data_IF_193310390209
#
_entry.id   IF_193310390209
#
_cell.length_a   1.000
_cell.length_b   1.000
_cell.length_c   1.000
_cell.angle_alpha   90.00
_cell.angle_beta   90.00
_cell.angle_gamma   90.00
#
_symmetry.space_group_name_H-M   'P 1'
#
loop_
_entity.id
_entity.type
_entity.pdbx_description
1 polymer ?
#
# COMPACT_ATOMS: atom_id res chain seq x y z
N UNK A 1 63.51 -8.30 42.48
CA UNK A 1 63.06 -7.25 43.67
C UNK A 1 62.28 -6.63 43.16
N UNK A 2 60.84 -7.68 43.32
CA UNK A 2 59.48 -6.64 43.89
C UNK A 2 58.93 -6.33 42.72
N UNK A 3 57.38 -6.57 42.33
CA UNK A 3 56.75 -6.26 43.34
C UNK A 3 55.73 -5.73 43.12
N UNK A 4 54.18 -5.79 42.48
CA UNK A 4 53.11 -6.13 42.90
C UNK A 4 52.28 -5.17 42.70
N UNK A 5 51.30 -6.21 43.07
CA UNK A 5 49.99 -5.13 43.47
C UNK A 5 48.97 -4.69 42.06
N UNK A 6 48.09 -4.99 42.25
CA UNK A 6 46.81 -5.13 42.71
C UNK A 6 45.96 -4.07 42.69
N UNK A 7 45.12 -5.07 41.45
CA UNK A 7 43.81 -3.94 41.14
C UNK A 7 42.26 -4.65 42.10
N UNK A 8 42.03 -3.31 42.59
CA UNK A 8 40.22 -4.09 43.07
C UNK A 8 39.43 -3.52 42.06
N UNK A 9 38.77 -4.69 41.76
CA UNK A 9 37.98 -4.75 41.26
C UNK A 9 36.60 -3.86 41.85
N UNK A 10 36.14 -2.69 40.95
CA UNK A 10 35.09 -2.09 41.19
C UNK A 10 33.71 -2.42 40.59
N UNK A 11 33.21 -3.50 41.06
CA UNK A 11 31.71 -3.45 40.22
C UNK A 11 31.29 -2.60 40.87
N UNK A 12 30.62 -1.75 39.62
CA UNK A 12 29.69 -0.82 39.77
C UNK A 12 28.45 -1.73 39.36
N UNK A 13 27.81 -1.38 40.43
CA UNK A 13 26.34 -1.86 40.59
C UNK A 13 25.52 -0.94 39.12
N UNK A 14 25.16 -1.65 37.92
CA UNK A 14 24.33 -1.09 36.91
C UNK A 14 22.74 -1.32 37.46
N UNK A 15 22.60 -0.06 37.74
CA UNK A 15 21.14 0.44 38.59
C UNK A 15 20.18 0.89 37.20
N UNK A 16 19.24 -0.75 36.56
CA UNK A 16 18.36 -0.85 35.96
C UNK A 16 17.06 0.06 36.34
N UNK A 17 17.00 0.92 35.03
CA UNK A 17 16.26 2.23 35.12
C UNK A 17 15.38 1.07 34.49
N UNK A 18 14.09 1.12 34.67
CA UNK A 18 12.76 0.83 34.02
C UNK A 18 12.21 2.32 32.92
N UNK A 19 12.11 2.10 32.02
CA UNK A 19 11.91 3.38 30.95
C UNK A 19 12.46 3.14 29.77
N UNK A 20 13.17 1.89 29.07
CA UNK A 20 13.78 2.39 27.45
C UNK A 20 12.26 0.74 26.62
N UNK A 21 11.36 1.42 26.71
CA UNK A 21 10.85 0.76 25.09
C UNK A 21 11.66 0.65 24.45
N UNK A 22 12.64 0.02 23.74
CA UNK A 22 13.41 -0.05 22.83
C UNK A 22 12.64 -0.21 21.36
N UNK A 23 12.11 1.30 20.91
CA UNK A 23 11.67 0.86 19.50
C UNK A 23 13.02 0.40 18.97
N UNK A 24 12.84 -0.92 18.78
CA UNK A 24 13.91 -1.57 17.88
C UNK A 24 13.64 -0.79 16.33
N UNK A 25 14.14 0.04 16.15
CA UNK A 25 14.15 0.26 14.36
C UNK A 25 14.72 -0.69 13.69
N UNK A 26 13.72 -1.52 13.24
CA UNK A 26 14.37 -2.77 12.46
C UNK A 26 14.51 -1.75 11.24
N UNK A 27 15.77 -1.75 10.62
CA UNK A 27 16.46 -1.36 9.39
C UNK A 27 15.70 -1.92 8.62
N UNK A 28 15.29 -1.39 7.28
CA UNK A 28 14.38 -2.21 5.96
C UNK A 28 15.28 -3.19 5.74
N UNK A 29 15.65 -3.97 5.52
CA UNK A 29 16.36 -5.03 4.79
C UNK A 29 16.99 -4.50 3.50
N UNK A 30 17.48 -4.34 3.19
CA UNK A 30 18.19 -3.66 2.15
C UNK A 30 17.67 -4.56 0.61
N UNK A 31 17.29 -5.34 0.78
CA UNK A 31 16.66 -6.64 -0.29
C UNK A 31 15.39 -6.15 -0.95
N UNK A 32 14.34 -5.85 0.31
CA UNK A 32 13.27 -5.36 0.60
C UNK A 32 13.08 -3.94 -0.32
N UNK A 33 14.11 -2.94 -0.55
CA UNK A 33 13.98 -1.96 -0.90
C UNK A 33 14.40 -1.67 -2.56
N UNK A 34 14.50 -2.97 -3.01
CA UNK A 34 15.04 -3.21 -4.53
C UNK A 34 13.70 -3.88 -5.14
N UNK A 35 13.16 -4.45 -4.19
CA UNK A 35 11.90 -5.53 -5.35
C UNK A 35 10.86 -4.86 -5.65
N UNK A 36 10.85 -4.46 -6.82
CA UNK A 36 9.70 -3.99 -7.91
C UNK A 36 8.30 -5.10 -7.81
N UNK A 37 7.34 -4.32 -7.44
CA UNK A 37 6.17 -4.93 -7.24
C UNK A 37 4.79 -3.78 -7.01
N UNK A 38 3.78 -4.24 -7.29
CA UNK A 38 2.35 -3.58 -7.10
C UNK A 38 1.79 -3.57 -5.89
N UNK A 39 1.84 -2.05 -5.15
CA UNK A 39 1.89 -1.36 -3.60
C UNK A 39 0.69 -1.24 -3.61
N UNK A 40 -0.17 -0.99 -2.40
CA UNK A 40 -1.64 -0.83 -2.80
C UNK A 40 -1.66 0.62 -2.02
N UNK A 41 -2.48 1.38 -2.40
CA UNK A 41 -2.29 2.96 -1.29
C UNK A 41 -3.88 2.84 -1.50
N UNK A 42 -4.17 4.14 -0.70
CA UNK A 42 -5.96 4.84 -0.21
C UNK A 42 -5.46 6.18 -0.04
N UNK A 43 -6.73 7.04 -0.73
CA UNK A 43 -6.58 8.33 -0.85
C UNK A 43 -8.45 8.50 -0.77
N UNK A 44 -8.58 10.20 -0.04
CA UNK A 44 -10.14 10.50 0.18
C UNK A 44 -9.97 11.30 -1.24
N UNK A 45 -11.18 10.82 -2.08
CA UNK A 45 -11.97 11.58 -3.18
C UNK A 45 -10.70 12.19 -4.19
N UNK A 46 -9.03 11.80 -4.33
CA UNK A 46 -8.32 12.35 -5.02
C UNK A 46 -7.73 11.64 -5.65
N UNK A 47 -8.16 10.74 -6.48
CA UNK A 47 -8.06 9.65 -7.43
C UNK A 47 -7.87 10.20 -9.01
N UNK A 48 -8.31 11.30 -9.40
CA UNK A 48 -7.96 11.91 -10.10
C UNK A 48 -6.85 12.51 -10.40
N UNK A 49 -6.58 13.68 -9.31
CA UNK A 49 -5.28 14.30 -9.07
C UNK A 49 -4.44 13.40 -8.66
N UNK A 50 -4.01 12.00 -8.05
CA UNK A 50 -3.18 11.19 -8.06
C UNK A 50 -2.79 10.81 -9.18
N UNK A 51 -3.83 10.30 -10.19
CA UNK A 51 -3.70 9.35 -11.78
C UNK A 51 -2.77 10.81 -12.51
N UNK A 52 -3.11 12.01 -12.21
CA UNK A 52 -2.05 13.10 -13.06
C UNK A 52 -1.24 13.10 -12.28
N UNK A 53 -0.76 12.73 -11.29
CA UNK A 53 0.38 13.08 -10.77
C UNK A 53 1.38 11.89 -11.05
N UNK A 54 0.89 10.86 -10.89
CA UNK A 54 1.63 9.46 -11.29
C UNK A 54 1.99 9.80 -12.79
N UNK A 55 0.74 9.93 -13.77
CA UNK A 55 1.06 10.08 -15.01
C UNK A 55 2.43 11.04 -14.98
N UNK A 56 3.12 12.32 -14.62
CA UNK A 56 3.38 13.26 -14.69
C UNK A 56 4.34 12.99 -14.27
N UNK A 57 4.85 12.06 -13.43
CA UNK A 57 6.07 11.65 -13.17
C UNK A 57 6.46 10.29 -13.87
N UNK A 58 5.65 9.37 -14.30
CA UNK A 58 6.11 8.10 -15.28
C UNK A 58 5.96 6.95 -14.27
N UNK A 59 5.19 7.36 -13.12
CA UNK A 59 4.66 5.97 -12.19
C UNK A 59 3.86 5.11 -13.11
N UNK A 60 4.49 3.95 -12.92
CA UNK A 60 3.38 2.76 -13.64
C UNK A 60 2.36 2.15 -12.48
N UNK A 61 1.34 3.21 -13.06
CA UNK A 61 0.33 3.06 -11.92
C UNK A 61 -1.59 2.12 -12.47
N UNK A 62 -2.25 1.66 -11.51
CA UNK A 62 -3.43 1.40 -11.92
C UNK A 62 -4.82 1.95 -10.73
N UNK A 63 -5.37 2.73 -11.29
CA UNK A 63 -6.70 2.95 -10.74
C UNK A 63 -7.87 2.32 -11.29
N UNK A 64 -8.65 1.68 -10.37
CA UNK A 64 -9.74 1.05 -11.22
C UNK A 64 -10.86 2.30 -11.21
N UNK A 65 -11.03 2.91 -12.26
CA UNK A 65 -12.18 3.47 -12.84
C UNK A 65 -13.22 2.97 -13.64
N UNK A 66 -14.31 3.32 -13.94
CA UNK A 66 -15.94 2.89 -14.63
C UNK A 66 -16.59 4.08 -15.55
N UNK A 67 -16.98 3.83 -16.14
CA UNK A 67 -17.65 4.66 -17.12
C UNK A 67 -19.65 4.44 -16.37
N UNK A 68 -19.87 5.66 -15.66
CA UNK A 68 -21.70 5.71 -15.50
C UNK A 68 -22.14 6.42 -15.95
N UNK A 69 -23.36 6.65 -16.39
CA UNK A 69 -24.07 7.83 -16.73
C UNK A 69 -24.50 8.80 -15.73
N UNK A 70 -24.52 9.80 -15.56
CA UNK A 70 -25.12 10.98 -14.91
C UNK A 70 -25.31 11.94 -15.17
N UNK A 71 -26.82 12.26 -14.55
CA UNK A 71 -27.52 13.42 -15.08
C UNK A 71 -26.56 14.36 -14.60
N UNK A 72 -26.35 15.32 -15.20
CA UNK A 72 -25.68 17.01 -15.40
C UNK A 72 -26.22 18.12 -16.30
N UNK A 73 -27.25 18.74 -15.31
CA UNK A 73 -27.86 20.38 -16.08
C UNK A 73 -28.53 19.69 -16.75
N UNK A 74 -29.65 18.69 -16.48
CA UNK A 74 -30.85 17.93 -17.38
C UNK A 74 -30.22 16.83 -18.41
N UNK A 75 -29.16 16.73 -18.55
CA UNK A 75 -28.39 16.53 -19.92
C UNK A 75 -27.44 15.20 -19.23
N UNK A 76 -28.28 13.65 -20.00
CA UNK A 76 -27.25 12.68 -19.62
C UNK A 76 -25.79 12.49 -19.84
N UNK A 77 -25.02 12.21 -19.37
CA UNK A 77 -23.46 12.33 -19.67
C UNK A 77 -22.66 11.72 -19.27
N UNK A 78 -21.78 11.29 -19.80
CA UNK A 78 -20.57 9.93 -19.57
C UNK A 78 -19.86 10.40 -18.43
N UNK A 79 -19.85 10.00 -17.48
CA UNK A 79 -18.44 10.48 -16.58
C UNK A 79 -17.68 8.98 -15.91
N UNK A 80 -16.66 9.23 -15.81
CA UNK A 80 -16.07 8.16 -15.27
C UNK A 80 -15.60 8.20 -13.45
N UNK A 81 -15.78 7.84 -13.22
CA UNK A 81 -16.17 7.09 -11.80
C UNK A 81 -14.88 6.51 -11.25
N UNK A 82 -14.48 6.15 -9.40
CA UNK A 82 -14.01 5.34 -9.12
C UNK A 82 -14.59 3.98 -9.21
N UNK A 83 -14.17 2.73 -9.48
CA UNK A 83 -15.05 1.69 -9.37
C UNK A 83 -15.20 1.32 -7.85
N UNK A 84 -13.73 1.26 -7.17
CA UNK A 84 -13.93 1.34 -5.64
C UNK A 84 -12.94 2.65 -5.51
N UNK A 85 -13.85 3.01 -4.49
CA UNK A 85 -13.41 4.79 -4.17
C UNK A 85 -11.96 4.38 -3.51
N UNK A 86 -11.38 5.28 -3.48
CA UNK A 86 -10.08 5.56 -2.41
C UNK A 86 -8.75 4.58 -2.72
N UNK A 87 -8.85 3.91 -3.82
CA UNK A 87 -8.25 2.79 -3.83
C UNK A 87 -7.25 3.10 -5.22
N UNK A 88 -5.89 2.80 -4.43
CA UNK A 88 -4.49 3.24 -5.92
C UNK A 88 -3.65 1.84 -5.84
N UNK A 89 -2.94 1.63 -6.64
CA UNK A 89 -2.42 0.72 -7.31
C UNK A 89 -1.07 1.22 -7.47
N UNK A 90 0.17 1.26 -7.26
CA UNK A 90 1.24 2.02 -7.65
C UNK A 90 2.64 0.89 -7.81
N UNK A 91 2.57 0.73 -9.46
CA UNK A 91 3.83 -0.35 -9.43
C UNK A 91 5.52 0.55 -9.26
N UNK A 92 6.25 -0.01 -8.52
CA UNK A 92 7.94 0.46 -8.81
C UNK A 92 8.61 -0.27 -7.36
N UNK A 93 9.67 -0.27 -6.87
CA UNK A 93 10.06 -0.44 -5.55
C UNK A 93 9.39 0.02 -4.67
N UNK A 94 9.80 -0.31 -3.51
CA UNK A 94 9.24 0.09 -2.57
C UNK A 94 9.79 1.42 -1.95
N UNK A 95 10.92 1.50 -2.05
CA UNK A 95 12.00 3.42 -1.76
C UNK A 95 11.30 4.12 -2.17
N UNK A 96 10.82 3.92 -3.77
CA UNK A 96 10.21 4.99 -4.58
C UNK A 96 8.84 5.06 -4.22
N UNK A 97 8.26 4.24 -3.96
CA UNK A 97 6.74 4.36 -3.23
C UNK A 97 6.65 4.84 -2.14
N UNK A 98 7.59 4.84 -1.32
CA UNK A 98 7.60 5.94 -0.30
C UNK A 98 8.34 7.37 -0.69
N UNK A 99 8.97 7.16 -1.04
CA UNK A 99 9.25 8.97 -1.93
C UNK A 99 8.13 9.38 -2.54
N UNK A 100 7.06 9.14 -2.75
CA UNK A 100 5.97 9.69 -3.56
C UNK A 100 5.08 10.48 -2.36
N UNK A 101 5.46 10.10 -1.12
CA UNK A 101 4.67 10.97 0.06
C UNK A 101 5.68 11.24 0.61
N UNK A 102 6.37 10.89 1.31
CA UNK A 102 7.37 11.53 1.97
C UNK A 102 8.32 13.22 1.08
N UNK A 103 8.44 12.74 -0.08
CA UNK A 103 8.93 13.90 -0.75
C UNK A 103 8.09 15.07 -1.58
N UNK A 104 7.02 13.98 -1.94
CA UNK A 104 6.70 14.71 -2.97
C UNK A 104 5.43 15.36 -2.80
N UNK A 105 4.96 14.79 -1.50
CA UNK A 105 3.55 14.94 -0.61
C UNK A 105 2.09 14.08 -1.11
N UNK A 106 2.11 13.34 -2.55
CA UNK A 106 1.32 12.72 -2.60
C UNK A 106 0.27 12.50 -1.31
N UNK A 107 -1.27 12.72 -1.74
CA UNK A 107 -2.07 13.16 -0.86
C UNK A 107 -2.69 11.75 -0.88
N UNK A 108 -1.82 10.33 -0.65
CA UNK A 108 -2.00 9.03 -0.40
C UNK A 108 -1.60 8.51 0.83
N UNK A 109 -1.91 7.36 1.20
CA UNK A 109 -1.05 6.38 2.03
C UNK A 109 -0.99 5.24 1.48
N UNK A 110 0.00 4.47 1.78
CA UNK A 110 -0.16 3.19 1.75
C UNK A 110 -0.60 2.29 2.66
N UNK A 111 -1.22 1.62 1.89
CA UNK A 111 -1.62 -0.19 3.35
C UNK A 111 -0.35 -1.03 3.76
N UNK A 112 -0.72 -1.38 4.76
CA UNK A 112 -0.16 -1.91 5.57
C UNK A 112 -0.28 -3.57 5.63
N UNK A 113 0.81 -4.27 5.65
CA UNK A 113 -0.02 -5.90 6.00
C UNK A 113 0.18 -6.05 7.67
N UNK A 114 -0.64 -6.44 8.48
CA UNK A 114 -0.88 -6.69 9.35
C UNK A 114 0.23 -7.40 10.13
N UNK A 115 0.25 -8.66 9.70
CA UNK A 115 1.66 -9.41 9.95
C UNK A 115 2.77 -9.15 9.94
N UNK A 116 3.32 -8.57 8.97
CA UNK A 116 4.70 -7.97 8.33
C UNK A 116 5.19 -7.03 8.49
N UNK A 117 3.90 -5.90 9.01
CA UNK A 117 3.81 -4.29 8.83
C UNK A 117 4.60 -3.55 7.65
N UNK A 118 5.05 -4.35 6.67
CA UNK A 118 5.50 -3.99 5.38
C UNK A 118 4.17 -3.14 4.50
N UNK A 119 4.66 -2.47 3.29
CA UNK A 119 3.60 -2.43 2.61
C UNK A 119 3.00 -3.47 2.21
N UNK A 120 1.29 -2.93 1.77
CA UNK A 120 0.72 -4.75 1.14
C UNK A 120 1.29 -4.53 -0.07
N UNK A 121 1.49 -5.73 -0.32
CA UNK A 121 2.16 -5.85 -2.17
C UNK A 121 0.99 -6.84 -2.65
N UNK A 122 0.60 -6.93 -3.41
CA UNK A 122 -0.36 -7.87 -4.85
C UNK A 122 0.70 -8.47 -5.47
N UNK A 123 0.39 -9.70 -6.00
CA UNK A 123 0.80 -10.55 -6.46
C UNK A 123 1.31 -10.29 -8.51
N UNK A 124 1.61 -10.00 -9.03
CA UNK A 124 1.98 -9.88 -10.16
C UNK A 124 0.56 -10.15 -11.19
N UNK A 125 0.45 -11.63 -10.77
CA UNK A 125 -0.41 -12.53 -11.74
C UNK A 125 -1.63 -11.52 -11.17
N UNK A 126 -2.20 -11.49 -9.73
CA UNK A 126 -3.39 -11.27 -9.32
C UNK A 126 -3.68 -9.26 -9.90
N UNK A 127 -2.70 -8.77 -9.62
CA UNK A 127 -2.70 -7.29 -10.57
C UNK A 127 -3.19 -7.46 -11.97
N UNK A 128 -2.32 -8.36 -12.95
CA UNK A 128 -2.75 -8.57 -13.80
C UNK A 128 -4.64 -9.00 -14.33
N UNK A 129 -4.73 -9.75 -13.35
CA UNK A 129 -6.18 -10.75 -13.55
C UNK A 129 -7.07 -9.42 -13.19
N UNK A 130 -6.54 -8.70 -12.05
CA UNK A 130 -7.40 -7.18 -11.98
C UNK A 130 -7.44 -6.44 -12.82
N UNK A 131 -6.77 -6.19 -13.27
CA UNK A 131 -6.73 -4.94 -14.19
C UNK A 131 -8.04 -5.35 -15.43
N UNK A 132 -7.71 -7.26 -15.80
CA UNK A 132 -7.89 -7.28 -17.43
C UNK A 132 -9.51 -7.34 -17.07
N UNK A 133 -9.60 -7.97 -15.67
CA UNK A 133 -11.03 -7.97 -15.19
C UNK A 133 -12.14 -6.27 -15.37
N UNK A 134 -11.46 -5.45 -14.74
CA UNK A 134 -11.74 -3.62 -14.63
C UNK A 134 -12.00 -3.43 -15.80
N UNK A 135 -10.96 -3.48 -16.92
CA UNK A 135 -10.67 -2.84 -18.15
C UNK A 135 -12.07 -3.65 -19.45
N UNK A 136 -12.24 -5.15 -19.07
CA UNK A 136 -13.05 -5.60 -19.86
C UNK A 136 -14.47 -5.96 -19.85
N UNK A 137 -14.30 -6.04 -18.38
CA UNK A 137 -15.89 -6.05 -17.69
C UNK A 137 -16.77 -5.72 -16.85
N UNK A 138 -15.91 -4.37 -16.73
CA UNK A 138 -16.51 -3.30 -15.68
C UNK A 138 -18.05 -3.35 -15.51
N UNK A 139 -18.98 -3.74 -16.90
CA UNK A 139 -20.06 -3.22 -16.30
C UNK A 139 -21.25 -4.51 -15.94
N UNK A 140 -20.17 -5.81 -15.79
CA UNK A 140 -20.93 -7.22 -15.49
C UNK A 140 -20.44 -7.26 -14.14
N UNK A 141 -19.14 -6.18 -13.64
CA UNK A 141 -18.77 -6.05 -11.84
C UNK A 141 -19.32 -5.36 -10.78
N UNK A 142 -20.22 -6.31 -10.02
CA UNK A 142 -21.26 -4.84 -9.05
C UNK A 142 -19.89 -5.46 -7.84
N UNK A 143 -19.99 -4.73 -7.08
CA UNK A 143 -19.20 -4.61 -5.91
C UNK A 143 -19.89 -4.49 -4.70
N UNK A 144 -20.37 -5.15 -4.38
CA UNK A 144 -21.44 -5.51 -3.26
C UNK A 144 -20.36 -4.96 -2.09
N UNK A 145 -21.26 -3.85 -1.29
CA UNK A 145 -20.88 -3.29 0.10
C UNK A 145 -20.85 -3.88 1.16
N UNK A 146 -21.03 -5.54 1.11
CA UNK A 146 -20.94 -6.40 2.13
C UNK A 146 -19.52 -6.59 2.52
N UNK A 147 -19.31 -6.66 3.96
CA UNK A 147 -17.70 -6.18 4.72
C UNK A 147 -18.13 -8.42 4.52
N UNK A 148 -17.03 -9.19 4.27
CA UNK A 148 -16.44 -10.30 3.12
C UNK A 148 -15.33 -10.35 4.62
N UNK A 149 -15.68 -11.35 5.53
CA UNK A 149 -14.74 -11.59 6.50
C UNK A 149 -14.16 -12.75 6.31
N UNK A 150 -12.86 -13.22 6.97
CA UNK A 150 -11.54 -13.67 6.43
C UNK A 150 -12.29 -15.00 7.38
N UNK A 151 -12.90 -15.89 6.36
CA UNK A 151 -13.04 -17.37 6.59
C UNK A 151 -14.85 -17.31 5.90
N UNK A 152 -15.37 -16.22 5.17
CA UNK A 152 -16.50 -16.40 4.32
C UNK A 152 -16.20 -17.60 2.99
N UNK A 153 -17.31 -18.10 2.85
CA UNK A 153 -17.18 -18.78 2.01
C UNK A 153 -18.17 -17.92 0.38
N UNK A 154 -16.90 -17.87 -0.18
CA UNK A 154 -17.48 -16.85 -1.47
C UNK A 154 -17.84 -17.78 -3.27
N UNK A 155 -18.76 -17.77 -3.49
CA UNK A 155 -18.64 -18.46 -4.81
C UNK A 155 -18.64 -17.14 -6.16
N UNK A 156 -18.27 -17.31 -6.81
CA UNK A 156 -18.04 -17.06 -8.27
C UNK A 156 -19.21 -17.27 -9.24
N UNK A 157 -20.72 -16.46 -9.20
CA UNK A 157 -21.94 -16.82 -9.83
C UNK A 157 -21.33 -16.15 -11.54
N UNK A 158 -20.59 -15.66 -12.24
CA UNK A 158 -20.32 -15.30 -13.32
C UNK A 158 -18.83 -14.90 -13.49
N UNK A 159 -18.49 -15.86 -15.00
CA UNK A 159 -17.37 -15.75 -15.37
C UNK A 159 -16.91 -16.94 -16.03
N UNK A 160 -16.23 -16.53 -17.37
CA UNK A 160 -15.94 -17.59 -18.76
C UNK A 160 -13.88 -17.80 -17.92
N UNK A 161 -13.84 -18.74 -17.05
CA UNK A 161 -12.36 -18.98 -17.34
C UNK A 161 -12.13 -20.19 -18.17
#
# INVERSE_FOLDING_TARGET
MQEIAGVPDVVEDDVLSPGSLGFVKTEPNMQDAEEEGWYVAKTYRQERKIKELLTRMGVEHFIPFCETVKEIGGKRKKVEVPFISGLIFVHGCKKECISLINDYGYPMRYVRDFSSRSLLRVPDKQMEDFIYLVEHHENEIEVLPHDLRRGDRVRVVAGSF
#
